data_IF_367339308992
#
_entry.id   IF_367339308992
#
_cell.length_a   1.000
_cell.length_b   1.000
_cell.length_c   1.000
_cell.angle_alpha   90.00
_cell.angle_beta   90.00
_cell.angle_gamma   90.00
#
_symmetry.space_group_name_H-M   'P 1'
#
loop_
_entity.id
_entity.type
_entity.pdbx_description
1 polymer ?
#
# COMPACT_ATOMS: atom_id res chain seq x y z
N UNK A 1 19.77 -12.41 -7.31
CA UNK A 1 20.06 -11.15 -7.65
C UNK A 1 21.44 -11.21 -8.67
N UNK A 2 21.80 -12.72 -8.38
CA UNK A 2 23.72 -12.38 -9.45
C UNK A 2 23.46 -12.20 -10.84
N UNK A 3 22.42 -11.89 -11.58
CA UNK A 3 22.61 -11.18 -12.73
C UNK A 3 22.30 -9.67 -12.98
N UNK A 4 22.01 -8.83 -11.54
CA UNK A 4 21.69 -7.89 -11.46
C UNK A 4 22.98 -7.10 -10.97
N UNK A 5 23.92 -7.69 -10.40
CA UNK A 5 24.95 -7.05 -9.39
C UNK A 5 26.35 -7.09 -10.20
N UNK A 6 26.52 -6.16 -10.76
CA UNK A 6 27.97 -5.48 -11.58
C UNK A 6 29.17 -5.64 -10.66
N UNK A 7 29.76 -5.08 -9.37
CA UNK A 7 30.83 -5.69 -8.88
C UNK A 7 30.40 -5.77 -7.54
N UNK A 8 31.66 -6.40 -6.36
CA UNK A 8 31.33 -5.98 -5.45
C UNK A 8 32.94 -5.15 -4.91
N UNK A 9 32.15 -4.30 -4.05
CA UNK A 9 33.47 -3.34 -3.48
C UNK A 9 33.12 -3.55 -1.38
N UNK A 10 34.27 -3.24 -1.11
CA UNK A 10 34.01 -3.90 0.33
C UNK A 10 33.31 -4.20 0.91
N UNK A 11 32.85 -5.70 0.12
CA UNK A 11 31.42 -6.53 0.86
C UNK A 11 30.26 -5.72 0.15
N UNK A 12 29.79 -4.83 0.22
CA UNK A 12 28.86 -4.29 -0.88
C UNK A 12 28.84 -5.01 -2.42
N UNK A 13 27.81 -4.99 -2.73
CA UNK A 13 27.27 -5.68 -4.13
C UNK A 13 26.69 -4.04 -4.48
N UNK A 14 27.21 -4.01 -6.22
CA UNK A 14 27.08 -2.80 -6.65
C UNK A 14 26.03 -3.35 -7.56
N UNK A 15 24.62 -2.64 -8.05
CA UNK A 15 23.79 -3.36 -8.66
C UNK A 15 23.96 -2.58 -10.41
N UNK A 16 24.18 -3.08 -11.33
CA UNK A 16 24.27 -2.50 -12.75
C UNK A 16 23.50 -1.68 -12.86
N UNK A 17 23.99 -0.66 -13.55
CA UNK A 17 22.71 0.97 -13.72
C UNK A 17 22.28 0.71 -15.31
N UNK A 18 22.82 0.17 -15.92
CA UNK A 18 22.65 0.12 -17.30
C UNK A 18 21.04 -1.10 -17.53
N UNK A 19 21.10 -2.14 -16.92
CA UNK A 19 19.98 -2.95 -16.12
C UNK A 19 18.92 -2.36 -15.56
N UNK A 20 19.13 -1.60 -14.70
CA UNK A 20 18.05 -0.45 -13.73
C UNK A 20 17.61 0.71 -14.81
N UNK A 21 18.27 0.91 -15.57
CA UNK A 21 17.93 2.24 -16.41
C UNK A 21 16.96 1.32 -17.47
N UNK A 22 17.11 0.37 -18.29
CA UNK A 22 16.34 -0.67 -19.24
C UNK A 22 14.85 -0.77 -18.40
N UNK A 23 15.03 -1.63 -16.99
CA UNK A 23 14.03 -1.74 -16.26
C UNK A 23 13.11 -0.65 -15.62
N UNK A 24 13.72 0.02 -15.60
CA UNK A 24 13.13 1.63 -15.00
C UNK A 24 12.44 2.08 -16.43
N UNK A 25 12.82 2.00 -17.41
CA UNK A 25 11.82 2.59 -18.81
C UNK A 25 10.62 1.71 -18.93
N UNK A 26 10.65 0.59 -18.90
CA UNK A 26 9.79 -0.76 -18.94
C UNK A 26 9.08 -0.54 -17.86
N UNK A 27 9.45 -0.12 -16.66
CA UNK A 27 8.22 -0.01 -15.64
C UNK A 27 7.32 1.20 -15.47
N UNK A 28 8.55 1.90 -16.14
CA UNK A 28 7.59 3.63 -16.59
C UNK A 28 6.98 3.29 -17.43
N UNK A 29 7.01 2.60 -18.15
CA UNK A 29 5.82 2.50 -19.95
C UNK A 29 4.79 1.62 -19.69
N UNK A 30 4.75 0.78 -18.72
CA UNK A 30 4.07 -0.11 -18.11
C UNK A 30 2.91 0.84 -17.25
N UNK A 31 3.23 1.71 -16.34
CA UNK A 31 2.78 2.35 -14.97
C UNK A 31 2.09 3.47 -16.07
N UNK A 32 2.84 3.75 -17.08
CA UNK A 32 1.96 4.80 -18.03
C UNK A 32 0.90 3.88 -18.59
N UNK A 33 0.47 3.21 -19.78
CA UNK A 33 0.05 2.79 -20.03
C UNK A 33 -1.33 2.28 -19.65
N UNK A 34 -0.98 1.61 -18.74
CA UNK A 34 -2.02 1.57 -17.28
C UNK A 34 -2.54 2.71 -16.61
N UNK A 35 -1.94 3.52 -16.26
CA UNK A 35 -2.60 4.77 -15.96
C UNK A 35 -3.41 5.54 -16.93
N UNK A 36 -3.04 5.41 -18.04
CA UNK A 36 -4.00 5.86 -19.16
C UNK A 36 -5.23 4.98 -19.28
N UNK A 37 -5.13 3.67 -19.09
CA UNK A 37 -6.65 3.42 -19.35
C UNK A 37 -7.73 2.91 -18.57
N UNK A 38 -6.84 4.21 -17.31
CA UNK A 38 -7.81 4.25 -16.16
C UNK A 38 -7.45 2.84 -15.11
N UNK A 39 -6.80 2.64 -15.05
CA UNK A 39 -6.18 1.13 -14.02
C UNK A 39 -5.30 1.97 -13.09
N UNK A 40 -5.81 1.47 -11.86
CA UNK A 40 -5.14 1.97 -10.54
C UNK A 40 -4.27 1.15 -9.63
N UNK A 41 -3.10 1.69 -9.10
CA UNK A 41 -1.57 1.62 -8.77
C UNK A 41 -2.04 1.52 -7.20
N UNK A 42 -1.41 0.46 -6.94
CA UNK A 42 -1.58 0.81 -5.17
C UNK A 42 -0.04 0.69 -4.75
N UNK A 43 0.19 1.71 -4.34
CA UNK A 43 2.17 1.63 -3.57
C UNK A 43 1.91 1.38 -2.11
N UNK A 44 3.47 0.08 -1.50
CA UNK A 44 3.43 -0.52 -0.74
C UNK A 44 4.87 -0.51 -0.27
N UNK A 45 4.92 -0.25 0.89
CA UNK A 45 5.83 0.38 1.49
C UNK A 45 6.03 0.38 3.35
N UNK A 46 5.99 -0.15 4.04
CA UNK A 46 6.04 -0.25 5.18
C UNK A 46 7.23 -0.07 6.00
N UNK A 47 8.12 -0.41 5.33
CA UNK A 47 9.69 0.37 5.72
C UNK A 47 9.78 1.36 6.09
N UNK A 48 10.27 1.76 7.74
CA UNK A 48 10.30 2.99 7.94
C UNK A 48 10.90 3.47 7.69
N UNK A 49 11.37 3.62 6.49
CA UNK A 49 12.49 4.76 5.55
C UNK A 49 11.74 4.88 4.09
N UNK A 50 10.44 3.78 4.14
CA UNK A 50 9.21 4.10 2.65
C UNK A 50 8.09 4.57 3.17
N UNK A 51 7.82 4.93 4.49
CA UNK A 51 6.53 5.32 5.23
C UNK A 51 5.89 6.40 4.07
N UNK A 52 6.75 7.57 4.65
CA UNK A 52 6.61 8.80 4.39
C UNK A 52 6.37 9.17 2.43
N UNK A 53 7.65 8.73 2.23
CA UNK A 53 7.71 8.98 0.19
C UNK A 53 6.88 8.12 -0.16
N UNK A 54 6.20 6.83 0.51
CA UNK A 54 4.93 5.68 -0.42
C UNK A 54 3.62 6.98 0.29
N UNK A 55 3.74 7.20 1.05
CA UNK A 55 2.33 8.34 1.24
C UNK A 55 2.31 9.38 0.69
N UNK A 56 3.11 10.05 0.26
CA UNK A 56 3.43 11.46 -0.53
C UNK A 56 3.02 11.03 -2.20
N UNK A 57 3.88 10.11 -2.70
CA UNK A 57 3.83 9.78 -4.06
C UNK A 57 2.50 9.30 -4.18
N UNK A 58 1.55 8.52 -3.79
CA UNK A 58 0.32 7.84 -4.14
C UNK A 58 -0.97 9.13 -3.61
N UNK A 59 -0.43 10.16 -2.69
CA UNK A 59 -1.64 11.26 -2.67
C UNK A 59 -1.50 12.18 -3.85
N UNK A 60 0.02 12.44 -4.22
CA UNK A 60 0.31 13.45 -5.26
C UNK A 60 -0.25 12.49 -6.82
N UNK A 61 -0.72 11.31 -6.88
CA UNK A 61 -0.86 10.87 -7.74
C UNK A 61 -2.58 10.52 -7.99
N UNK A 62 -3.30 10.46 -6.78
CA UNK A 62 -4.37 10.09 -6.63
C UNK A 62 -4.68 8.90 -6.46
N UNK A 63 -3.16 7.64 -6.60
CA UNK A 63 -3.57 6.32 -6.21
C UNK A 63 -3.72 5.71 -4.91
N UNK A 64 -3.77 4.93 -4.46
CA UNK A 64 -3.86 3.68 -2.83
C UNK A 64 -2.72 3.57 -2.32
N UNK A 65 -2.58 3.58 -1.45
CA UNK A 65 -1.41 3.06 -0.88
C UNK A 65 -1.40 2.38 0.35
N UNK A 66 -0.32 1.47 1.03
CA UNK A 66 0.08 0.77 2.11
C UNK A 66 1.25 1.49 2.97
N UNK A 67 1.31 2.09 3.63
CA UNK A 67 2.49 2.73 4.35
C UNK A 67 2.66 2.52 6.10
N UNK A 68 1.93 1.40 6.36
CA UNK A 68 2.13 1.23 8.17
C UNK A 68 2.38 -0.46 7.98
N UNK A 69 1.46 -1.14 7.79
CA UNK A 69 0.79 -2.67 8.02
C UNK A 69 0.60 -3.33 7.06
N UNK A 70 1.27 -4.22 6.25
CA UNK A 70 -0.12 -5.02 5.59
C UNK A 70 -1.02 -5.87 5.93
N UNK A 71 -2.21 -6.08 6.16
CA UNK A 71 -3.05 -7.04 6.86
C UNK A 71 -2.71 -8.22 5.53
N UNK A 72 -2.73 -9.11 6.18
CA UNK A 72 -2.73 -10.86 5.73
C UNK A 72 -4.41 -10.76 5.28
N UNK A 73 -4.35 -10.73 4.07
CA UNK A 73 -5.63 -10.72 2.86
C UNK A 73 -6.51 -9.49 2.64
N UNK A 74 -5.69 -8.85 2.37
CA UNK A 74 -5.78 -7.03 1.52
C UNK A 74 -6.47 -7.72 0.44
N UNK A 75 -5.42 -8.32 -0.33
CA UNK A 75 -5.80 -8.57 -1.92
C UNK A 75 -6.94 -9.67 -1.68
N UNK A 76 -6.59 -10.51 -1.22
CA UNK A 76 -7.21 -12.37 -1.50
C UNK A 76 -8.54 -12.36 -0.64
N UNK A 77 -8.85 -11.48 0.27
CA UNK A 77 -9.76 -11.18 1.31
C UNK A 77 -10.61 -10.08 1.07
N UNK A 78 -10.75 -9.25 0.66
CA UNK A 78 -11.28 -7.92 0.02
C UNK A 78 -12.71 -7.81 0.66
N UNK A 79 -13.49 -8.31 0.40
CA UNK A 79 -14.82 -8.89 0.77
C UNK A 79 -14.27 -7.98 2.56
N UNK A 80 -14.15 -8.85 3.14
CA UNK A 80 -13.49 -8.69 4.70
C UNK A 80 -12.94 -7.15 5.04
N UNK A 81 -12.15 -7.30 3.98
CA UNK A 81 -10.89 -6.00 4.60
C UNK A 81 -12.59 -4.48 4.38
N UNK A 82 -13.01 -4.39 3.35
CA UNK A 82 -14.33 -3.50 3.16
C UNK A 82 -15.00 -3.09 3.99
N UNK A 83 -15.41 -4.59 4.77
CA UNK A 83 -16.14 -4.51 6.29
C UNK A 83 -15.63 -3.59 7.27
N UNK A 84 -14.07 -3.53 7.61
CA UNK A 84 -13.49 -3.02 7.98
C UNK A 84 -13.50 -1.47 7.49
N UNK A 85 -13.04 -1.01 6.78
CA UNK A 85 -13.15 0.29 6.01
C UNK A 85 -14.47 1.04 5.96
N UNK A 86 -15.18 -0.20 6.18
CA UNK A 86 -17.13 0.51 6.60
C UNK A 86 -17.10 1.09 7.62
N UNK A 87 -16.64 0.20 8.25
CA UNK A 87 -16.38 0.31 10.04
C UNK A 87 -15.88 1.49 10.35
N UNK A 88 -14.20 1.67 10.19
CA UNK A 88 -13.93 2.71 9.75
C UNK A 88 -14.81 4.31 9.39
N UNK A 89 -15.29 4.16 8.10
CA UNK A 89 -16.38 5.49 7.69
C UNK A 89 -17.73 5.32 8.72
N UNK A 90 -17.91 4.76 9.32
CA UNK A 90 -18.99 4.54 10.18
C UNK A 90 -18.96 4.95 11.42
N UNK A 91 -17.61 5.11 12.04
CA UNK A 91 -16.81 5.82 13.45
C UNK A 91 -16.73 7.54 13.22
N UNK A 92 -15.85 7.75 11.88
CA UNK A 92 -15.86 8.79 11.84
C UNK A 92 -17.48 9.79 11.28
N UNK A 93 -18.20 9.01 10.43
CA UNK A 93 -19.29 9.59 10.57
C UNK A 93 -20.54 9.87 12.09
N UNK A 94 -20.27 8.80 12.87
CA UNK A 94 -20.29 9.15 14.40
C UNK A 94 -19.83 10.43 14.91
N UNK A 95 -18.50 10.74 14.91
CA UNK A 95 -17.77 11.86 15.38
C UNK A 95 -18.36 12.64 14.62
N UNK A 96 -18.57 12.88 13.77
CA UNK A 96 -19.26 14.31 12.76
C UNK A 96 -20.78 14.67 13.21
N UNK A 97 -21.15 13.23 13.30
CA UNK A 97 -22.54 13.82 13.42
C UNK A 97 -22.96 13.82 15.12
N UNK A 98 -21.73 14.15 15.73
CA UNK A 98 -22.14 14.08 17.30
C UNK A 98 -22.69 13.00 18.09
N UNK A 99 -22.77 11.77 17.67
CA UNK A 99 -23.18 10.41 18.21
C UNK A 99 -22.48 9.83 19.09
N UNK A 100 -21.12 10.37 18.86
CA UNK A 100 -20.30 9.84 19.83
C UNK A 100 -19.98 10.86 21.14
N UNK A 101 -20.95 11.87 21.44
CA UNK A 101 -21.23 12.82 22.44
C UNK A 101 -21.86 12.05 23.62
N UNK A 102 -22.96 11.46 22.86
CA UNK A 102 -24.26 10.57 23.54
C UNK A 102 -23.60 9.54 24.57
N UNK A 103 -22.99 8.90 23.88
CA UNK A 103 -22.26 7.75 24.79
C UNK A 103 -21.23 8.19 26.04
N UNK A 104 -21.02 7.12 27.08
CA UNK A 104 -19.78 7.15 27.90
C UNK A 104 -18.84 7.60 27.97
N UNK A 105 -18.07 7.73 29.14
CA UNK A 105 -16.87 8.24 28.54
C UNK A 105 -15.98 7.24 28.09
N UNK A 106 -16.90 5.91 28.63
CA UNK A 106 -15.39 4.57 28.25
C UNK A 106 -15.54 3.85 26.77
N UNK A 107 -17.13 3.97 26.66
CA UNK A 107 -17.31 3.80 25.49
C UNK A 107 -17.04 4.66 24.06
N UNK A 108 -17.08 6.05 24.49
CA UNK A 108 -16.53 6.85 23.66
C UNK A 108 -14.73 7.05 23.57
N UNK A 109 -13.63 6.47 24.55
CA UNK A 109 -12.48 6.27 24.21
C UNK A 109 -12.06 4.76 23.60
N UNK A 110 -13.38 3.81 23.98
CA UNK A 110 -12.98 2.33 23.46
C UNK A 110 -13.35 3.00 21.31
N UNK A 111 -14.21 3.29 21.60
CA UNK A 111 -14.29 3.95 19.64
C UNK A 111 -13.19 4.88 18.85
N UNK A 112 -12.35 5.58 20.00
CA UNK A 112 -11.78 6.86 19.73
C UNK A 112 -9.96 5.73 19.32
N UNK A 113 -10.00 4.86 19.92
CA UNK A 113 -8.61 4.36 19.90
C UNK A 113 -8.84 2.77 18.59
N UNK A 114 -9.97 2.42 18.58
CA UNK A 114 -10.50 1.94 16.90
C UNK A 114 -10.11 2.74 16.06
N UNK A 115 -10.46 3.35 15.74
CA UNK A 115 -10.57 4.58 14.99
C UNK A 115 -9.14 5.01 14.27
N UNK A 116 -8.44 5.46 15.88
CA UNK A 116 -7.03 5.45 15.98
C UNK A 116 -6.39 4.13 14.83
N UNK A 117 -6.56 2.74 14.98
CA UNK A 117 -5.66 2.06 14.77
C UNK A 117 -6.59 1.74 13.27
N UNK A 118 -7.55 1.66 12.85
CA UNK A 118 -8.04 1.39 11.57
C UNK A 118 -8.29 2.58 10.69
N UNK A 119 -7.48 3.76 11.21
CA UNK A 119 -7.33 5.22 10.21
C UNK A 119 -5.36 4.56 9.74
N UNK A 120 -4.82 4.57 10.88
CA UNK A 120 -3.08 4.39 10.92
C UNK A 120 -2.96 3.33 9.71
N UNK A 121 -3.79 2.10 9.48
CA UNK A 121 -3.39 1.00 8.33
C UNK A 121 -4.51 1.10 7.13
N UNK A 122 -5.52 1.67 7.60
CA UNK A 122 -6.72 1.27 6.40
C UNK A 122 -6.63 3.09 5.60
N UNK A 123 -6.02 3.87 5.83
CA UNK A 123 -6.26 5.81 5.48
C UNK A 123 -6.21 5.86 3.48
N UNK A 124 -5.05 4.84 3.52
CA UNK A 124 -4.73 4.68 2.06
C UNK A 124 -5.72 3.27 1.06
N UNK A 125 -6.45 3.09 1.72
CA UNK A 125 -7.18 2.33 1.04
C UNK A 125 -8.73 2.52 1.38
N UNK A 126 -8.90 3.58 1.69
CA UNK A 126 -10.48 4.19 2.46
C UNK A 126 -11.38 4.08 1.27
N UNK A 127 -10.75 4.49 -0.10
CA UNK A 127 -11.60 4.91 -0.97
C UNK A 127 -11.20 3.89 -2.16
N UNK A 128 -10.99 2.70 -1.69
CA UNK A 128 -10.98 1.48 -2.89
C UNK A 128 -12.13 0.80 -2.55
N UNK A 129 -12.63 0.81 -4.14
CA UNK A 129 -13.88 0.33 -4.05
C UNK A 129 -13.67 -1.39 -4.73
N UNK A 130 -12.56 -1.77 -5.52
CA UNK A 130 -11.83 -2.94 -6.44
C UNK A 130 -10.43 -3.17 -6.02
N UNK A 131 -10.26 -4.41 -5.92
CA UNK A 131 -8.63 -4.33 -5.41
C UNK A 131 -7.61 -3.46 -6.93
N UNK A 132 -6.53 -3.36 -6.75
CA UNK A 132 -5.26 -2.24 -7.71
C UNK A 132 -5.44 -3.53 -8.74
N UNK A 133 -5.41 -2.77 -9.92
CA UNK A 133 -4.85 -3.65 -11.34
C UNK A 133 -3.23 -3.55 -11.27
N UNK A 134 -3.15 -2.90 -9.92
CA UNK A 134 -0.87 -3.17 -10.47
C UNK A 134 -0.88 -2.67 -8.43
N UNK A 135 0.16 -3.81 -8.22
CA UNK A 135 0.76 -3.14 -7.17
C UNK A 135 2.52 -2.40 -7.61
N UNK A 136 2.89 -1.30 -6.90
CA UNK A 136 4.42 -0.86 -6.80
C UNK A 136 4.88 -1.37 -5.55
N UNK A 137 6.00 -2.03 -5.09
CA UNK A 137 6.33 -2.25 -3.96
C UNK A 137 7.76 -1.55 -4.00
N UNK A 138 8.00 -1.20 -2.93
CA UNK A 138 9.27 -1.36 -2.32
C UNK A 138 9.89 -1.83 -1.38
N UNK A 139 11.07 -2.90 -1.29
CA UNK A 139 11.58 -3.69 -0.43
C UNK A 139 11.01 -5.29 -0.66
N UNK A 140 11.04 -5.96 -1.65
CA UNK A 140 10.18 -7.82 -1.47
C UNK A 140 10.41 -8.21 -0.26
N UNK A 141 11.34 -8.21 0.21
CA UNK A 141 11.70 -8.58 1.34
C UNK A 141 10.77 -8.77 2.65
N UNK A 142 10.57 -7.86 2.93
CA UNK A 142 10.10 -6.83 4.29
C UNK A 142 8.57 -7.23 3.98
N UNK A 143 7.80 -6.92 2.43
CA UNK A 143 6.72 -7.12 2.02
C UNK A 143 6.19 -8.12 1.41
N UNK A 144 6.75 -9.48 1.47
CA UNK A 144 6.60 -10.59 0.84
C UNK A 144 5.04 -11.25 0.59
N UNK A 145 4.23 -10.62 1.67
CA UNK A 145 2.34 -10.93 2.14
C UNK A 145 2.27 -10.51 1.11
N UNK A 146 2.31 -9.34 0.42
CA UNK A 146 1.46 -8.34 -0.66
C UNK A 146 1.75 -8.84 -1.66
N UNK A 147 3.17 -9.52 -1.88
CA UNK A 147 3.85 -9.95 -3.16
C UNK A 147 2.88 -11.22 -3.59
N UNK A 148 3.09 -12.20 -2.32
CA UNK A 148 2.66 -13.60 -2.54
C UNK A 148 0.95 -13.47 -2.57
N UNK A 149 0.07 -12.35 -2.27
CA UNK A 149 -1.36 -12.11 -2.75
C UNK A 149 -1.60 -11.77 -4.03
N UNK A 150 -0.81 -10.86 -4.50
CA UNK A 150 -1.00 -10.20 -5.45
C UNK A 150 -0.15 -11.20 -6.88
N UNK A 151 0.80 -11.83 -6.48
CA UNK A 151 1.05 -13.16 -7.36
C UNK A 151 -0.54 -14.30 -7.55
N UNK A 152 -1.34 -14.54 -6.25
CA UNK A 152 -1.88 -15.43 -6.29
C UNK A 152 -3.19 -15.17 -7.09
N UNK A 153 -3.48 -13.42 -7.03
CA UNK A 153 -4.42 -12.81 -8.19
C UNK A 153 -4.00 -12.65 -9.48
N UNK A 154 -2.71 -13.00 -9.59
CA UNK A 154 -2.35 -12.44 -11.13
C UNK A 154 -2.39 -11.00 -11.49
N UNK A 155 -2.11 -10.15 -10.13
CA UNK A 155 -1.60 -8.92 -10.65
C UNK A 155 -0.20 -8.69 -10.37
N UNK A 156 -0.19 -7.77 -11.69
CA UNK A 156 1.15 -6.96 -11.82
C UNK A 156 1.86 -6.65 -10.75
N UNK A 157 2.90 -6.83 -10.78
CA UNK A 157 4.01 -6.05 -9.29
C UNK A 157 5.27 -5.75 -10.06
N UNK A 158 5.17 -4.47 -10.08
CA UNK A 158 6.53 -3.49 -10.32
C UNK A 158 7.12 -2.98 -8.90
N UNK A 159 8.31 -3.71 -8.69
CA UNK A 159 9.19 -3.82 -7.32
C UNK A 159 10.50 -3.12 -7.68
N UNK A 160 11.05 -2.43 -6.26
CA UNK A 160 12.71 -2.20 -5.91
C UNK A 160 12.68 -3.49 -5.21
N UNK A 161 13.67 -4.10 -5.39
CA UNK A 161 14.51 -5.09 -4.86
C UNK A 161 15.85 -4.71 -4.29
#
# INVERSE_FOLDING_TARGET
>A
MKPYIFTQRNGIYIVDLRQTAAAFREALNFLRDLAADGGTVMFVGTKRQAQESVREAAERTGMYFVNQRWLGGLLTNFTTIRKSVARLKNIEAMEEDGRMELLTKKEGIKLRREKFKLFRNLEGIKEMDRVPDAIFVLDVGCEHIAVREAMKLNIPIVAIV
#
